data_IF_760953747025
#
_entry.id   IF_760953747025
#
_cell.length_a   1.000
_cell.length_b   1.000
_cell.length_c   1.000
_cell.angle_alpha   90.00
_cell.angle_beta   90.00
_cell.angle_gamma   90.00
#
_symmetry.space_group_name_H-M   'P 1'
#
loop_
_entity.id
_entity.type
_entity.pdbx_description
1 polymer ?
#
# COMPACT_ATOMS: atom_id res chain seq x y z
N UNK A 1 -18.26 14.04 -14.52
CA UNK A 1 -18.83 13.53 -13.55
C UNK A 1 -18.88 14.24 -12.23
N UNK A 2 -19.09 14.09 -11.12
CA UNK A 2 -19.15 15.05 -10.01
C UNK A 2 -18.91 13.72 -8.87
N UNK A 3 -18.02 13.88 -8.22
CA UNK A 3 -17.92 13.18 -6.69
C UNK A 3 -16.86 13.56 -5.82
N UNK A 4 -17.90 13.24 -4.42
CA UNK A 4 -17.45 14.11 -3.25
C UNK A 4 -17.13 12.92 -2.29
N UNK A 5 -16.08 13.54 -1.53
CA UNK A 5 -14.94 12.69 -0.83
C UNK A 5 -14.17 13.69 0.46
N UNK A 6 -13.80 12.89 1.27
CA UNK A 6 -13.23 13.33 2.00
C UNK A 6 -11.49 12.63 2.06
N UNK A 7 -10.71 13.66 2.09
CA UNK A 7 -9.03 13.82 2.03
C UNK A 7 -8.90 13.17 3.65
N UNK A 8 -8.54 11.57 3.45
CA UNK A 8 -7.70 10.90 4.12
C UNK A 8 -6.38 11.26 4.59
N UNK A 9 -5.73 11.97 3.65
CA UNK A 9 -3.74 11.93 3.65
C UNK A 9 -3.53 12.60 5.42
N UNK A 10 -4.63 13.27 5.87
CA UNK A 10 -4.18 13.98 7.19
C UNK A 10 -5.28 13.91 8.48
N UNK A 11 -5.52 13.92 9.61
CA UNK A 11 -6.07 13.91 10.29
C UNK A 11 -7.47 14.85 9.96
N UNK A 12 -7.27 16.21 9.62
CA UNK A 12 -7.97 17.24 9.32
C UNK A 12 -9.23 16.93 8.58
N UNK A 13 -9.23 15.63 7.81
CA UNK A 13 -10.54 14.98 7.01
C UNK A 13 -10.81 16.07 5.99
N UNK A 14 -10.37 17.01 5.27
CA UNK A 14 -11.65 18.10 4.33
C UNK A 14 -12.15 17.05 3.36
N UNK A 15 -13.19 18.06 3.21
CA UNK A 15 -14.39 17.56 2.45
C UNK A 15 -13.80 18.08 0.71
N UNK A 16 -14.07 17.59 -0.33
CA UNK A 16 -13.69 17.74 -1.20
C UNK A 16 -14.76 16.78 -2.31
N UNK A 17 -14.86 18.58 -3.20
CA UNK A 17 -15.54 17.63 -4.51
C UNK A 17 -14.65 18.00 -6.00
N UNK A 18 -14.91 17.06 -6.26
CA UNK A 18 -13.84 16.46 -7.42
C UNK A 18 -14.71 16.20 -8.94
N UNK A 19 -14.77 17.39 -9.83
CA UNK A 19 -15.39 17.43 -10.86
C UNK A 19 -14.16 16.69 -12.10
N UNK A 20 -14.78 15.56 -13.15
CA UNK A 20 -14.09 15.43 -13.59
C UNK A 20 -14.82 14.95 -15.47
N UNK A 21 -14.48 16.27 -15.92
CA UNK A 21 -15.38 16.78 -17.48
C UNK A 21 -14.07 17.23 -18.23
N UNK A 22 -13.17 15.89 -18.84
CA UNK A 22 -11.65 16.13 -19.42
C UNK A 22 -10.84 16.65 -18.62
N UNK A 23 -11.01 17.95 -18.12
CA UNK A 23 -9.89 18.38 -16.74
C UNK A 23 -10.66 17.69 -15.67
N UNK A 24 -9.68 17.79 -14.49
CA UNK A 24 -10.04 17.10 -13.13
C UNK A 24 -9.90 18.72 -12.49
N UNK A 25 -10.71 18.93 -11.65
CA UNK A 25 -10.84 20.27 -10.71
C UNK A 25 -11.44 19.54 -9.46
N UNK A 26 -10.83 20.11 -8.22
CA UNK A 26 -10.64 19.59 -6.90
C UNK A 26 -10.72 20.80 -6.11
N UNK A 27 -12.53 20.69 -5.59
CA UNK A 27 -12.41 21.93 -4.56
C UNK A 27 -12.48 21.46 -3.13
N UNK A 28 -12.64 22.88 -1.87
CA UNK A 28 -12.59 22.07 -0.76
C UNK A 28 -10.96 21.42 -0.08
N UNK A 29 -9.93 21.37 -0.79
CA UNK A 29 -8.81 21.38 0.08
C UNK A 29 -8.00 22.34 0.94
N UNK A 30 -7.61 22.41 1.73
CA UNK A 30 -6.74 23.67 2.59
C UNK A 30 -5.58 23.47 2.21
N UNK A 31 -4.95 22.17 1.60
CA UNK A 31 -3.38 22.12 1.07
C UNK A 31 -3.28 21.11 0.15
N UNK A 32 -2.40 21.60 -1.01
CA UNK A 32 -1.57 20.71 -1.71
C UNK A 32 -1.69 19.41 -1.88
N UNK A 33 -1.50 18.88 -0.43
CA UNK A 33 -1.69 16.89 -0.61
C UNK A 33 -3.35 16.48 -1.09
N UNK A 34 -4.39 17.51 -0.51
CA UNK A 34 -5.26 17.35 -0.59
C UNK A 34 -5.95 17.12 -2.14
N UNK A 35 -5.74 17.97 -2.86
CA UNK A 35 -5.07 18.34 -4.05
C UNK A 35 -4.90 16.75 -5.32
N UNK A 36 -3.89 16.65 -4.72
CA UNK A 36 -3.15 15.47 -5.43
C UNK A 36 -3.66 14.19 -4.93
N UNK A 37 -4.12 13.73 -3.78
CA UNK A 37 -4.92 12.41 -3.09
C UNK A 37 -6.19 12.63 -4.39
N UNK A 38 -6.82 13.57 -4.11
CA UNK A 38 -7.99 13.53 -5.08
C UNK A 38 -7.96 13.51 -6.05
N UNK A 39 -6.88 13.55 -7.17
CA UNK A 39 -6.90 13.54 -8.55
C UNK A 39 -6.42 12.00 -8.52
N UNK A 40 -5.49 11.58 -7.70
CA UNK A 40 -4.87 10.34 -7.91
C UNK A 40 -6.08 8.83 -7.67
N UNK A 41 -6.89 9.54 -6.43
CA UNK A 41 -8.42 8.76 -6.42
C UNK A 41 -9.24 9.06 -7.23
N UNK A 42 -9.52 9.69 -7.84
CA UNK A 42 -10.21 9.11 -9.46
C UNK A 42 -9.64 8.78 -10.66
N UNK A 43 -8.33 8.76 -10.74
CA UNK A 43 -7.54 8.50 -11.77
C UNK A 43 -6.83 6.92 -11.84
N UNK A 44 -6.30 6.99 -10.80
CA UNK A 44 -5.56 5.48 -10.28
C UNK A 44 -5.42 5.88 -9.03
N UNK A 45 -6.22 5.08 -8.01
CA UNK A 45 -6.17 4.79 -6.63
C UNK A 45 -5.35 4.32 -6.44
N UNK A 46 -4.03 4.38 -5.39
CA UNK A 46 -3.18 3.79 -4.81
C UNK A 46 -3.18 3.33 -3.49
N UNK A 47 -2.53 2.70 -2.62
CA UNK A 47 -2.68 1.79 -1.23
C UNK A 47 -1.33 1.30 -0.91
N UNK A 48 -0.84 1.57 0.23
CA UNK A 48 -0.02 0.77 0.69
C UNK A 48 -0.61 0.06 1.11
N UNK A 49 -0.24 -1.42 0.47
CA UNK A 49 -0.77 -2.74 1.10
C UNK A 49 -0.01 -3.48 2.10
N UNK A 50 -0.48 -3.69 3.66
CA UNK A 50 -0.04 -4.14 4.99
C UNK A 50 -0.86 -6.09 4.93
N UNK A 51 0.43 -6.76 4.92
CA UNK A 51 -0.36 -8.58 4.64
C UNK A 51 0.95 -9.03 5.60
N UNK A 52 0.92 -10.05 6.00
CA UNK A 52 1.96 -11.28 6.61
C UNK A 52 2.08 -12.25 5.24
N UNK A 53 3.28 -12.72 5.66
CA UNK A 53 4.64 -13.67 4.54
C UNK A 53 4.07 -14.76 5.60
N UNK A 54 4.25 -15.65 5.14
CA UNK A 54 4.58 -17.34 5.74
C UNK A 54 6.45 -17.45 5.86
N UNK A 55 6.73 -17.57 7.06
CA UNK A 55 7.94 -17.83 7.76
C UNK A 55 8.32 -19.11 8.18
N UNK A 56 9.36 -20.25 7.48
CA UNK A 56 9.78 -21.25 7.32
C UNK A 56 10.77 -21.37 8.63
N UNK A 57 10.85 -22.34 9.87
CA UNK A 57 11.74 -22.44 10.24
C UNK A 57 11.79 -21.42 11.75
N UNK A 58 10.27 -20.27 11.75
CA UNK A 58 10.77 -19.00 12.47
C UNK A 58 10.03 -19.60 14.01
N UNK A 59 10.61 -18.58 14.79
CA UNK A 59 9.80 -18.55 16.17
C UNK A 59 8.51 -17.79 16.06
N UNK A 60 8.26 -17.40 14.90
CA UNK A 60 6.56 -17.17 14.60
C UNK A 60 6.39 -17.72 13.00
N UNK A 61 5.66 -18.36 12.89
CA UNK A 61 4.95 -19.04 11.33
C UNK A 61 4.62 -17.65 10.17
N UNK A 62 4.47 -16.31 10.35
CA UNK A 62 4.62 -15.19 10.21
C UNK A 62 5.15 -14.29 10.44
N UNK A 63 5.48 -13.54 9.53
CA UNK A 63 6.38 -12.05 9.44
C UNK A 63 5.36 -11.19 9.21
N UNK A 64 4.88 -9.90 9.50
CA UNK A 64 4.35 -8.73 9.14
C UNK A 64 5.14 -7.95 7.78
N UNK A 65 4.55 -7.67 6.69
CA UNK A 65 5.14 -6.64 6.17
C UNK A 65 4.37 -6.00 5.41
N UNK A 66 4.75 -4.81 4.79
CA UNK A 66 4.32 -3.61 3.56
C UNK A 66 4.79 -3.29 2.74
N UNK A 67 3.82 -2.82 1.23
CA UNK A 67 4.96 -2.20 0.21
C UNK A 67 5.59 -1.11 0.93
N UNK A 68 6.56 -0.63 0.65
CA UNK A 68 7.24 0.23 1.29
C UNK A 68 6.51 1.56 0.25
N UNK A 69 6.06 1.83 -0.55
CA UNK A 69 5.43 2.62 -1.57
C UNK A 69 3.46 2.49 -1.98
N UNK A 70 3.06 3.56 -2.23
CA UNK A 70 1.40 2.80 -2.84
C UNK A 70 1.45 2.20 -4.09
N UNK A 71 0.59 0.76 -4.09
CA UNK A 71 0.51 0.17 -4.98
C UNK A 71 -1.13 0.46 -6.00
N UNK A 72 -1.30 0.40 -7.03
CA UNK A 72 -2.42 0.37 -7.37
C UNK A 72 -3.46 -0.61 -7.46
N UNK A 73 -4.71 -0.05 -6.45
CA UNK A 73 -5.83 -0.92 -5.95
C UNK A 73 -6.07 -2.03 -6.42
N UNK A 74 -6.18 -1.51 -8.28
CA UNK A 74 -6.87 -2.58 -8.83
C UNK A 74 -5.38 -4.33 -9.21
N UNK A 75 -4.30 -4.01 -8.65
CA UNK A 75 -3.92 -4.61 -8.37
C UNK A 75 -3.30 -5.89 -6.76
N UNK A 76 -4.02 -4.87 -6.21
CA UNK A 76 -4.09 -5.36 -4.65
C UNK A 76 -4.46 -6.76 -4.48
N UNK A 77 -5.19 -7.72 -5.05
CA UNK A 77 -5.78 -8.87 -5.13
C UNK A 77 -4.46 -9.91 -6.16
N UNK A 78 -4.13 -9.54 -6.95
CA UNK A 78 -2.93 -10.01 -7.64
C UNK A 78 -1.97 -9.97 -7.03
N UNK A 79 -1.68 -9.32 -6.49
CA UNK A 79 -0.32 -9.18 -5.00
C UNK A 79 -0.36 -9.96 -3.60
N UNK A 80 -2.01 -10.21 -3.65
CA UNK A 80 -2.21 -10.74 -2.19
C UNK A 80 -2.10 -12.78 -2.80
N UNK A 81 -3.00 -12.60 -4.09
CA UNK A 81 -2.71 -14.33 -4.54
C UNK A 81 -0.77 -14.90 -4.56
N UNK A 82 -0.30 -13.73 -5.06
CA UNK A 82 0.77 -13.53 -4.96
C UNK A 82 1.84 -14.47 -4.11
N UNK A 83 1.29 -13.66 -2.62
CA UNK A 83 1.70 -13.26 -1.88
C UNK A 83 1.43 -14.99 -0.85
N UNK A 84 0.32 -14.99 -1.05
CA UNK A 84 -0.21 -16.69 -0.14
C UNK A 84 0.76 -17.65 -0.59
N UNK A 85 1.29 -17.96 -2.34
CA UNK A 85 1.90 -19.02 -2.39
C UNK A 85 3.29 -18.92 -1.83
N UNK A 86 3.66 -17.45 -0.92
CA UNK A 86 5.32 -17.40 -0.62
C UNK A 86 5.92 -17.93 0.84
N UNK A 87 6.28 -18.23 0.48
CA UNK A 87 7.12 -18.85 2.13
C UNK A 87 8.58 -18.09 2.17
N UNK A 88 9.21 -17.49 2.76
CA UNK A 88 10.47 -17.23 3.81
C UNK A 88 11.05 -18.14 4.33
N UNK A 89 12.42 -17.82 4.60
CA UNK A 89 13.06 -18.86 5.65
C UNK A 89 13.23 -17.92 6.76
N UNK A 90 13.15 -17.96 8.30
CA UNK A 90 14.57 -17.14 9.60
C UNK A 90 15.49 -17.51 9.21
N UNK A 91 16.40 -16.43 9.19
CA UNK A 91 15.79 -15.24 10.02
C UNK A 91 15.08 -14.44 9.26
N UNK A 92 14.52 -13.44 9.27
CA UNK A 92 13.81 -11.99 8.64
C UNK A 92 14.12 -11.37 9.62
N UNK A 93 14.61 -10.30 9.22
CA UNK A 93 14.81 -8.77 10.25
C UNK A 93 13.84 -7.69 9.59
N UNK A 94 13.56 -7.02 10.70
CA UNK A 94 12.84 -5.72 10.29
C UNK A 94 13.81 -4.76 9.15
N UNK A 95 12.98 -4.25 8.05
CA UNK A 95 13.59 -3.35 6.78
C UNK A 95 13.92 -4.58 5.88
N UNK A 96 14.00 -5.63 5.85
CA UNK A 96 14.53 -6.72 4.92
C UNK A 96 13.22 -6.86 3.77
N UNK A 97 13.53 -6.13 2.90
CA UNK A 97 13.19 -6.99 1.50
C UNK A 97 12.36 -8.02 0.91
N UNK A 98 11.56 -8.54 1.23
CA UNK A 98 11.22 -10.13 1.05
C UNK A 98 10.93 -10.44 0.08
N UNK A 99 10.17 -9.23 -1.54
CA UNK A 99 10.41 -8.89 -2.73
C UNK A 99 10.55 -8.20 -3.03
N UNK A 100 11.38 -7.78 -4.09
CA UNK A 100 11.86 -6.64 -4.40
C UNK A 100 10.84 -6.28 -6.23
N UNK A 101 10.28 -5.18 -6.23
CA UNK A 101 9.54 -4.28 -7.30
C UNK A 101 8.38 -5.73 -7.58
N UNK A 102 7.41 -5.83 -6.73
CA UNK A 102 6.57 -6.61 -6.47
C UNK A 102 5.66 -6.03 -7.64
N UNK A 103 5.34 -7.47 -8.79
CA UNK A 103 4.25 -7.61 -9.86
C UNK A 103 4.98 -6.21 -10.78
N UNK A 104 6.27 -5.91 -11.03
CA UNK A 104 6.45 -4.65 -11.50
C UNK A 104 5.84 -3.33 -11.12
N UNK A 105 5.59 -3.09 -9.90
CA UNK A 105 4.72 -1.79 -9.24
C UNK A 105 6.09 -0.83 -9.20
N UNK A 106 7.06 -0.74 -9.04
CA UNK A 106 7.99 0.00 -8.54
C UNK A 106 8.14 -0.38 -6.96
N UNK A 107 7.70 -1.17 -6.53
CA UNK A 107 7.32 -0.91 -4.92
C UNK A 107 7.58 -2.31 -4.45
N UNK A 108 8.43 -2.28 -3.39
CA UNK A 108 9.14 -3.47 -2.89
C UNK A 108 7.85 -4.14 -1.25
N UNK A 109 7.77 -4.87 -1.14
CA UNK A 109 7.46 -6.50 -0.13
C UNK A 109 8.64 -6.38 1.04
N UNK A 110 8.44 -5.49 2.27
CA UNK A 110 9.09 -4.89 2.98
C UNK A 110 9.06 -5.56 4.86
N UNK A 111 9.46 -6.29 5.23
CA UNK A 111 9.43 -6.79 6.52
C UNK A 111 9.01 -5.70 7.45
N UNK A 112 7.74 -5.70 8.41
CA UNK A 112 7.72 -4.61 9.55
C UNK A 112 8.09 -5.37 10.90
N UNK A 113 8.52 -6.58 10.92
CA UNK A 113 9.28 -6.77 12.56
C UNK A 113 10.17 -7.97 12.07
N UNK A 114 11.13 -8.41 13.03
CA UNK A 114 11.72 -9.55 12.95
C UNK A 114 11.36 -10.63 13.34
N UNK A 115 11.64 -11.92 12.89
CA UNK A 115 11.72 -13.67 13.12
C UNK A 115 12.56 -14.00 13.37
N UNK A 116 13.14 -14.17 14.34
CA UNK A 116 14.09 -15.07 14.80
C UNK A 116 13.91 -16.59 14.32
N UNK A 117 14.95 -17.66 13.57
CA UNK A 117 15.20 -18.49 13.89
C UNK A 117 14.83 -19.46 15.25
N UNK A 118 14.18 -20.34 15.10
CA UNK A 118 13.68 -21.20 16.13
C UNK A 118 15.15 -22.36 16.32
N UNK A 119 15.08 -22.98 17.77
CA UNK A 119 16.13 -23.51 17.82
C UNK A 119 16.09 -24.87 17.09
#
# INVERSE_FOLDING_TARGET
MIKKMTCISCPIGCELTVFVNGEIKVEGNRCPRGLEYAKNEVTNPKRILTISVKVEDGVMELVSAKTDKPVPKKMLHEIIEYIKGLKIKAPVKRGDIIVNDILSTGANLVATRTVLKKD
#
